data_IF_008322217983
#
_entry.id   IF_008322217983
#
_cell.length_a   1.000
_cell.length_b   1.000
_cell.length_c   1.000
_cell.angle_alpha   90.00
_cell.angle_beta   90.00
_cell.angle_gamma   90.00
#
_symmetry.space_group_name_H-M   'P 1'
#
loop_
_entity.id
_entity.type
_entity.pdbx_description
1 polymer ?
#
# COMPACT_ATOMS: atom_id res chain seq x y z
N UNK A 1 37.25 -13.26 11.65
CA UNK A 1 36.18 -12.72 11.60
C UNK A 1 35.38 -13.43 10.23
N UNK A 2 34.56 -14.28 10.26
CA UNK A 2 33.64 -15.12 9.57
C UNK A 2 33.09 -14.33 8.56
N UNK A 3 32.44 -14.01 7.38
CA UNK A 3 31.84 -13.22 6.45
C UNK A 3 30.14 -13.79 5.86
N UNK A 4 30.33 -15.08 7.10
CA UNK A 4 28.90 -15.76 6.25
C UNK A 4 27.79 -15.21 7.47
N UNK A 5 27.50 -14.68 8.18
CA UNK A 5 26.53 -14.07 9.04
C UNK A 5 25.38 -12.82 8.38
N UNK A 6 25.36 -12.82 7.43
CA UNK A 6 23.97 -11.78 7.33
C UNK A 6 22.95 -12.71 6.62
N UNK A 7 21.95 -13.42 6.79
CA UNK A 7 20.73 -13.31 6.75
C UNK A 7 19.59 -14.18 7.87
N UNK A 8 19.82 -14.51 8.74
CA UNK A 8 18.90 -14.40 10.30
C UNK A 8 17.35 -13.40 10.19
N UNK A 9 17.13 -13.46 8.77
CA UNK A 9 15.86 -12.99 8.89
C UNK A 9 14.57 -13.73 8.20
N UNK A 10 13.93 -14.06 9.42
CA UNK A 10 12.60 -15.28 9.28
C UNK A 10 12.34 -15.15 7.66
N UNK A 11 12.15 -16.27 7.14
CA UNK A 11 11.37 -16.25 5.90
C UNK A 11 9.82 -15.78 5.39
N UNK A 12 9.23 -15.64 7.19
CA UNK A 12 7.72 -15.34 6.93
C UNK A 12 7.82 -13.60 7.09
N UNK A 13 8.70 -12.84 7.42
CA UNK A 13 8.81 -12.06 7.70
C UNK A 13 8.72 -10.18 6.61
N UNK A 14 9.22 -10.61 5.34
CA UNK A 14 8.67 -10.12 4.36
C UNK A 14 6.99 -10.18 3.94
N UNK A 15 7.01 -11.36 4.00
CA UNK A 15 5.43 -11.77 3.48
C UNK A 15 4.35 -10.73 4.29
N UNK A 16 4.80 -10.87 5.84
CA UNK A 16 3.78 -10.19 6.61
C UNK A 16 4.08 -8.81 6.26
N UNK A 17 5.60 -8.19 6.05
CA UNK A 17 5.32 -6.92 5.76
C UNK A 17 4.72 -6.32 4.58
N UNK A 18 4.61 -6.99 3.58
CA UNK A 18 3.69 -6.74 2.65
C UNK A 18 2.32 -6.74 2.56
N UNK A 19 1.90 -8.06 3.60
CA UNK A 19 0.75 -7.71 3.89
C UNK A 19 0.54 -7.23 4.87
N UNK A 20 1.11 -6.30 5.73
CA UNK A 20 0.52 -5.37 6.80
C UNK A 20 0.51 -3.85 6.03
N UNK A 21 1.39 -3.78 5.04
CA UNK A 21 1.58 -2.79 4.35
C UNK A 21 0.03 -2.35 3.58
N UNK A 22 -0.30 -3.56 2.63
CA UNK A 22 -1.87 -3.48 1.82
C UNK A 22 -2.56 -3.20 2.89
N UNK A 23 -3.06 -4.28 4.09
CA UNK A 23 -3.83 -4.16 4.67
C UNK A 23 -3.91 -2.38 5.36
N UNK A 24 -2.97 -1.72 5.46
CA UNK A 24 -3.03 -0.10 5.90
C UNK A 24 -3.41 0.31 4.76
N UNK A 25 -2.86 0.20 3.80
CA UNK A 25 -3.32 0.73 2.90
C UNK A 25 -4.73 0.91 2.40
N UNK A 26 -5.45 -0.11 2.47
CA UNK A 26 -6.97 -0.52 2.40
C UNK A 26 -7.59 -0.19 3.75
N UNK A 27 -7.06 -0.23 5.04
CA UNK A 27 -8.11 -0.03 6.26
C UNK A 27 -8.15 1.52 6.18
N UNK A 28 -7.04 2.03 6.27
CA UNK A 28 -6.70 4.04 6.63
C UNK A 28 -7.64 4.66 5.79
N UNK A 29 -7.95 4.20 4.73
CA UNK A 29 -9.30 5.23 4.18
C UNK A 29 -10.19 4.69 3.59
N UNK A 30 -11.08 3.18 3.91
CA UNK A 30 -11.94 2.52 4.74
C UNK A 30 -12.74 2.99 6.11
N UNK A 31 -11.95 3.25 7.42
CA UNK A 31 -12.16 3.72 8.72
C UNK A 31 -12.36 5.40 8.55
N UNK A 32 -11.33 5.79 7.53
CA UNK A 32 -11.47 7.45 7.27
C UNK A 32 -12.78 7.51 6.64
N UNK A 33 -13.01 6.82 6.32
CA UNK A 33 -14.54 7.18 4.60
C UNK A 33 -16.10 6.94 6.13
N UNK A 34 -15.62 5.84 6.85
CA UNK A 34 -17.10 5.49 7.63
C UNK A 34 -16.94 6.77 8.69
N UNK A 35 -15.61 7.29 9.12
CA UNK A 35 -15.99 8.25 10.18
C UNK A 35 -16.76 9.33 9.74
N UNK A 36 -16.17 9.79 8.42
CA UNK A 36 -16.51 11.10 7.56
C UNK A 36 -18.23 10.77 6.90
N UNK A 37 -18.31 9.70 6.62
CA UNK A 37 -19.59 9.77 5.93
C UNK A 37 -20.56 9.44 7.22
N UNK A 38 -20.52 8.75 8.03
CA UNK A 38 -21.38 9.25 9.66
C UNK A 38 -21.40 10.48 9.93
N UNK A 39 -20.75 11.00 10.02
CA UNK A 39 -20.74 13.01 10.39
C UNK A 39 -21.51 13.13 9.36
N UNK A 40 -21.18 13.49 8.03
CA UNK A 40 -21.89 14.50 7.55
C UNK A 40 -23.61 13.59 6.61
N UNK A 41 -23.83 12.52 7.27
CA UNK A 41 -24.81 11.56 7.56
C UNK A 41 -25.80 12.10 8.47
N UNK A 42 -25.07 12.54 9.52
CA UNK A 42 -25.91 12.82 10.72
C UNK A 42 -26.04 14.44 10.63
N UNK A 43 -25.73 15.18 10.14
CA UNK A 43 -25.68 16.54 9.94
C UNK A 43 -26.71 16.60 8.42
N UNK A 44 -26.46 15.92 7.68
CA UNK A 44 -27.65 16.09 6.41
C UNK A 44 -29.05 15.64 6.54
N UNK A 45 -28.97 14.21 7.63
CA UNK A 45 -30.27 13.48 8.14
C UNK A 45 -30.48 12.63 6.73
N UNK A 46 -29.28 12.15 6.42
CA UNK A 46 -29.83 11.28 4.45
C UNK A 46 -29.62 10.19 4.87
N UNK A 47 -29.90 9.52 5.85
CA UNK A 47 -30.06 7.91 5.71
C UNK A 47 -28.88 6.90 5.01
N UNK A 48 -27.85 7.26 5.43
CA UNK A 48 -26.85 6.97 4.88
C UNK A 48 -25.88 7.06 3.45
N UNK A 49 -26.41 7.84 3.00
CA UNK A 49 -26.65 8.02 1.35
C UNK A 49 -24.87 8.77 1.15
N UNK A 50 -24.14 9.93 2.30
CA UNK A 50 -23.10 10.01 2.02
C UNK A 50 -22.02 9.08 2.85
N UNK A 51 -22.48 8.39 3.17
CA UNK A 51 -21.46 6.96 3.69
C UNK A 51 -20.77 5.64 2.66
N UNK A 52 -22.76 5.63 2.04
CA UNK A 52 -22.16 5.08 0.95
C UNK A 52 -21.19 5.50 -0.64
N UNK A 53 -20.93 6.81 -0.63
CA UNK A 53 -20.30 7.53 -1.64
C UNK A 53 -18.65 7.96 -1.28
N UNK A 54 -19.20 8.13 0.50
CA UNK A 54 -17.41 8.29 0.89
C UNK A 54 -16.50 6.97 1.13
N UNK A 55 -17.42 5.50 0.96
CA UNK A 55 -16.83 4.22 1.00
C UNK A 55 -16.48 4.26 -0.88
N UNK A 56 -17.13 4.45 -1.42
CA UNK A 56 -16.98 4.42 -2.72
C UNK A 56 -15.74 5.04 -3.21
N UNK A 57 -15.97 6.26 -2.65
CA UNK A 57 -14.22 7.15 -2.87
C UNK A 57 -12.92 6.52 -2.26
N UNK A 58 -13.04 6.16 -1.71
CA UNK A 58 -12.14 4.94 -0.64
C UNK A 58 -11.73 4.23 -1.23
N UNK A 59 -12.26 3.10 -1.86
CA UNK A 59 -12.20 2.24 -3.04
C UNK A 59 -11.21 2.91 -4.11
N UNK A 60 -11.53 3.63 -4.71
CA UNK A 60 -10.47 4.43 -5.98
C UNK A 60 -9.40 5.30 -5.52
N UNK A 61 -9.29 5.50 -4.06
CA UNK A 61 -8.59 5.96 -3.49
C UNK A 61 -7.38 4.83 -3.38
N UNK A 62 -7.80 3.93 -2.73
CA UNK A 62 -6.89 2.52 -2.49
C UNK A 62 -6.21 2.07 -3.73
N UNK A 63 -7.26 1.97 -5.13
CA UNK A 63 -6.43 1.50 -6.22
C UNK A 63 -5.15 2.37 -6.74
N UNK A 64 -5.77 3.62 -6.80
CA UNK A 64 -4.30 5.02 -7.05
C UNK A 64 -3.80 4.58 -6.08
N UNK A 65 -3.78 4.29 -4.92
CA UNK A 65 -2.22 3.99 -4.14
C UNK A 65 -1.39 3.08 -4.72
N UNK A 66 -2.43 1.94 -4.77
CA UNK A 66 -1.43 0.71 -5.23
C UNK A 66 -1.10 0.58 -6.24
N UNK A 67 -1.66 1.67 -7.30
CA UNK A 67 -1.13 1.60 -8.45
C UNK A 67 -0.02 2.66 -8.80
N UNK A 68 0.46 3.72 -7.87
CA UNK A 68 1.05 4.66 -7.75
C UNK A 68 2.52 3.88 -7.61
N UNK A 69 2.40 3.05 -6.15
CA UNK A 69 3.56 1.75 -5.76
C UNK A 69 3.67 0.98 -6.49
N UNK A 70 2.98 0.38 -7.25
CA UNK A 70 3.44 -0.57 -8.52
C UNK A 70 4.35 -0.13 -9.25
N UNK A 71 3.60 1.24 -9.87
CA UNK A 71 4.95 2.04 -10.62
C UNK A 71 5.98 2.03 -10.35
N UNK A 72 6.10 2.86 -8.83
CA UNK A 72 7.75 2.86 -8.18
C UNK A 72 8.53 1.28 -7.92
N UNK A 73 7.69 0.61 -7.85
CA UNK A 73 8.29 -1.11 -7.85
C UNK A 73 8.98 -1.40 -9.60
N UNK A 74 7.89 -0.93 -9.92
CA UNK A 74 8.43 -1.42 -11.57
C UNK A 74 9.65 -0.55 -12.15
N UNK A 75 10.07 0.87 -11.73
CA UNK A 75 10.67 1.18 -11.99
C UNK A 75 12.10 1.13 -10.59
N UNK A 76 12.06 0.70 -9.61
CA UNK A 76 13.40 0.07 -8.89
C UNK A 76 13.88 -1.02 -9.88
N UNK A 77 12.87 -2.26 -10.08
CA UNK A 77 13.16 -2.86 -10.48
C UNK A 77 13.97 -3.13 -12.08
N UNK A 78 13.09 -1.83 -12.93
CA UNK A 78 14.22 -1.67 -14.09
C UNK A 78 15.48 -0.94 -13.89
N UNK A 79 15.43 -0.29 -12.92
CA UNK A 79 17.03 0.25 -12.79
C UNK A 79 18.02 -0.80 -11.85
N UNK A 80 17.50 -1.43 -10.85
CA UNK A 80 18.38 -2.90 -10.60
C UNK A 80 19.13 -3.66 -11.63
N UNK A 81 17.75 -4.10 -12.56
CA UNK A 81 18.64 -4.57 -13.64
C UNK A 81 19.65 -4.20 -14.67
N UNK A 82 19.43 -2.99 -14.71
CA UNK A 82 20.56 -2.01 -15.33
C UNK A 82 22.16 -1.95 -14.44
N UNK A 83 21.81 -1.89 -13.33
CA UNK A 83 22.87 -1.73 -12.44
C UNK A 83 24.01 -2.93 -12.48
N UNK A 84 22.95 -4.30 -12.22
CA UNK A 84 23.69 -4.80 -12.37
C UNK A 84 24.51 -5.70 -13.92
N UNK A 85 23.83 -5.25 -14.86
CA UNK A 85 24.55 -5.60 -16.32
C UNK A 85 25.83 -4.29 -16.24
N UNK A 86 25.98 -3.41 -15.62
CA UNK A 86 27.07 -2.55 -15.67
C UNK A 86 27.85 -3.23 -14.58
N UNK A 87 27.81 -4.22 -13.64
CA UNK A 87 28.16 -4.23 -12.74
C UNK A 87 29.50 -5.65 -13.43
N UNK A 88 28.97 -6.27 -14.44
CA UNK A 88 29.44 -7.55 -15.14
C UNK A 88 30.22 -7.22 -16.48
N UNK A 89 30.05 -6.39 -16.73
CA UNK A 89 31.07 -5.61 -17.78
C UNK A 89 32.11 -5.45 -17.24
N UNK A 90 32.52 -4.85 -16.51
CA UNK A 90 33.55 -3.92 -16.16
C UNK A 90 34.56 -5.39 -14.86
#
# INVERSE_FOLDING_TARGET
MNPLQENNKPWWRDGVLVFGRVSAYISVPVILASFLGKYLDEKRNTGNLFFFICIGISFFVTIYLIWKEMKIYKKKLDISSKIEEKFKEK
#
